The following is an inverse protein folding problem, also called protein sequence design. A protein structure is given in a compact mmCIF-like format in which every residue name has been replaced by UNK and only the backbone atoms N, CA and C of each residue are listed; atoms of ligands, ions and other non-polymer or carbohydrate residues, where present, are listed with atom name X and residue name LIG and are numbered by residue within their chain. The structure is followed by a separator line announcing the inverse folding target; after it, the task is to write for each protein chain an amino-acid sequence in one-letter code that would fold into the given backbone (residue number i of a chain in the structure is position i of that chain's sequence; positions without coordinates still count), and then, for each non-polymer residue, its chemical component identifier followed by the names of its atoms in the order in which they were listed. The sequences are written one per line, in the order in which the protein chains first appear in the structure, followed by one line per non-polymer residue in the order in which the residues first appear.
data_IF_142154182355
#
_entry.id   IF_142154182355
#
_cell.length_a   1.000
_cell.length_b   1.000
_cell.length_c   1.000
_cell.angle_alpha   90.00
_cell.angle_beta   90.00
_cell.angle_gamma   90.00
#
_symmetry.space_group_name_H-M   'P 1'
#
loop_
_entity.id
_entity.type
_entity.pdbx_description
1 polymer ?
#
# COMPACT_ATOMS: atom_id res chain seq x y z
N UNK A 1 -0.72 3.54 23.84
CA UNK A 1 -1.07 4.36 22.70
C UNK A 1 -2.12 2.93 22.03
N UNK A 2 -2.98 3.69 21.58
CA UNK A 2 -3.91 2.52 20.78
C UNK A 2 -3.37 2.60 19.72
N UNK A 3 -3.64 1.42 19.14
CA UNK A 3 -2.83 1.69 17.37
C UNK A 3 -4.16 1.64 16.72
N UNK A 4 -3.86 2.89 16.12
CA UNK A 4 -5.64 3.01 15.04
C UNK A 4 -5.39 2.30 13.63
N UNK A 5 -4.18 1.77 13.19
CA UNK A 5 -3.62 1.58 12.15
C UNK A 5 -4.47 0.35 11.45
N UNK A 6 -4.41 -0.73 12.60
CA UNK A 6 -4.94 -1.92 11.90
C UNK A 6 -6.79 -1.92 11.39
N UNK A 7 -7.25 -1.04 12.36
CA UNK A 7 -8.85 -1.43 12.21
C UNK A 7 -8.88 -0.23 10.30
N UNK A 8 -7.78 0.53 10.04
CA UNK A 8 -7.63 1.53 9.25
C UNK A 8 -8.35 0.70 7.70
N UNK A 9 -7.26 -0.86 7.76
CA UNK A 9 -6.97 -1.48 6.32
C UNK A 9 -8.29 -2.37 6.69
N UNK A 10 -8.50 -3.12 7.89
CA UNK A 10 -10.07 -3.62 8.01
C UNK A 10 -11.20 -2.90 7.39
N UNK A 11 -11.22 -1.63 7.88
CA UNK A 11 -12.83 -1.10 7.15
C UNK A 11 -12.80 -1.06 5.81
N UNK A 12 -11.30 -0.46 5.39
CA UNK A 12 -11.54 -0.22 4.14
C UNK A 12 -11.92 -1.53 2.81
N UNK A 13 -11.30 -2.74 3.44
CA UNK A 13 -11.02 -3.87 2.95
C UNK A 13 -12.69 -4.23 3.04
N UNK A 14 -13.46 -4.01 3.74
CA UNK A 14 -14.98 -4.11 4.20
C UNK A 14 -15.92 -3.52 2.97
N UNK A 15 -15.12 -2.04 3.40
CA UNK A 15 -15.89 -0.99 2.50
C UNK A 15 -15.82 -1.89 1.01
N UNK A 16 -14.33 -1.70 0.38
CA UNK A 16 -14.38 -2.05 -0.88
C UNK A 16 -14.57 -3.85 -1.42
N UNK A 17 -15.22 -4.62 -0.55
CA UNK A 17 -16.29 -5.55 -1.34
C UNK A 17 -17.15 -5.70 -1.40
N UNK A 18 -17.92 -4.07 -1.21
CA UNK A 18 -19.23 -3.28 -1.49
C UNK A 18 -18.94 -2.95 -2.45
N UNK A 19 -17.82 -2.73 -3.30
CA UNK A 19 -18.20 -1.65 -4.42
C UNK A 19 -17.22 -2.53 -5.54
N UNK A 20 -17.90 -3.61 -6.22
CA UNK A 20 -16.48 -5.03 -7.03
C UNK A 20 -16.24 -4.64 -8.16
N UNK A 21 -17.16 -3.29 -8.73
CA UNK A 21 -16.96 -2.73 -10.00
C UNK A 21 -16.16 -1.59 -10.07
N UNK A 22 -15.42 -1.56 -9.01
CA UNK A 22 -14.54 0.24 -8.60
C UNK A 22 -13.07 -0.38 -9.82
N UNK A 23 -13.35 0.83 -10.72
CA UNK A 23 -12.37 0.93 -12.16
C UNK A 23 -10.73 1.39 -11.12
N UNK A 24 -11.20 2.31 -10.60
CA UNK A 24 -10.00 3.39 -9.90
C UNK A 24 -10.52 3.55 -8.94
N UNK A 25 -8.92 3.38 -8.35
CA UNK A 25 -8.82 3.26 -6.69
C UNK A 25 -7.99 3.85 -6.15
N UNK A 26 -8.13 5.38 -5.46
CA UNK A 26 -6.60 6.29 -5.21
C UNK A 26 -6.82 6.28 -3.65
N UNK A 27 -5.82 5.84 -2.78
CA UNK A 27 -5.43 5.65 -1.55
C UNK A 27 -4.14 6.87 -1.45
N UNK A 28 -4.55 7.65 -0.03
CA UNK A 28 -3.85 8.98 0.33
C UNK A 28 -3.82 8.28 2.27
N UNK A 29 -2.49 7.68 2.49
CA UNK A 29 -2.51 7.22 3.87
C UNK A 29 -1.26 7.34 4.64
N UNK A 30 -1.26 8.77 4.95
CA UNK A 30 0.11 9.03 5.48
C UNK A 30 0.52 8.96 6.70
N UNK A 31 1.80 7.99 7.01
CA UNK A 31 2.15 7.81 8.23
C UNK A 31 1.96 6.61 8.78
N UNK A 32 1.06 5.82 8.09
CA UNK A 32 0.18 4.52 7.76
C UNK A 32 0.93 2.96 7.37
N UNK A 33 2.01 2.42 8.00
CA UNK A 33 2.92 1.48 7.91
C UNK A 33 1.88 -0.08 7.29
N UNK A 34 0.73 -0.36 8.10
CA UNK A 34 -0.31 -1.13 8.09
C UNK A 34 -0.65 -1.13 6.68
N UNK A 35 -0.80 0.01 5.86
CA UNK A 35 -1.32 0.19 4.67
C UNK A 35 -0.31 -0.45 3.27
N UNK A 36 1.22 -0.35 3.50
CA UNK A 36 2.17 -1.21 2.98
C UNK A 36 2.40 -2.63 3.32
N UNK A 37 1.30 -3.55 3.01
CA UNK A 37 1.30 -4.58 2.77
C UNK A 37 0.99 -4.73 1.12
N UNK A 38 1.77 -5.96 0.83
CA UNK A 38 1.35 -6.16 -0.67
C UNK A 38 0.33 -7.31 -0.96
N UNK A 39 0.80 -8.48 0.24
CA UNK A 39 -0.13 -9.52 -0.20
C UNK A 39 -1.82 -9.25 0.09
N UNK A 40 -1.87 -8.24 1.10
CA UNK A 40 -3.17 -8.15 1.39
C UNK A 40 -3.83 -7.31 0.52
N UNK A 41 -3.22 -6.57 -0.04
CA UNK A 41 -3.51 -5.91 -1.30
C UNK A 41 -4.10 -6.61 -2.91
N UNK A 42 -2.81 -7.77 -2.49
CA UNK A 42 -3.15 -8.66 -4.18
C UNK A 42 -3.94 -9.29 -3.42
N UNK A 43 -4.38 -9.84 -2.67
CA UNK A 43 -5.65 -10.99 -2.35
C UNK A 43 -6.98 -10.23 -2.08
N UNK A 44 -7.29 -8.78 -1.62
CA UNK A 44 -8.20 -7.95 -2.07
C UNK A 44 -8.77 -7.90 -3.50
N UNK A 45 -7.50 -7.59 -4.24
CA UNK A 45 -7.62 -6.68 -5.73
C UNK A 45 -8.58 -8.13 -6.71
N UNK A 46 -7.79 -9.36 -6.48
CA UNK A 46 -8.36 -11.11 -6.68
C UNK A 46 -9.56 -11.11 -6.17
N UNK A 47 -9.75 -10.69 -4.87
CA UNK A 47 -11.01 -11.24 -4.93
C UNK A 47 -12.71 -10.57 -4.66
N UNK A 48 -12.24 -9.36 -4.94
CA UNK A 48 -13.05 -8.46 -4.80
C UNK A 48 -13.20 -6.94 -5.85
N UNK A 49 -11.76 -7.09 -5.93
CA UNK A 49 -11.66 -5.81 -7.18
C UNK A 49 -11.24 -6.14 -8.59
N UNK A 50 -11.38 -7.33 -9.32
CA UNK A 50 -11.67 -8.25 -10.59
C UNK A 50 -11.70 -7.04 -11.61
N UNK A 51 -12.27 -5.72 -11.02
CA UNK A 51 -12.78 -5.16 -12.70
C UNK A 51 -11.71 -3.11 -12.12
N UNK A 52 -10.64 -3.71 -11.31
CA UNK A 52 -10.05 -2.56 -10.93
C UNK A 52 -8.82 -2.68 -11.99
N UNK A 53 -8.85 -1.51 -12.78
CA UNK A 53 -7.60 -1.01 -13.45
C UNK A 53 -6.25 -0.07 -13.12
N UNK A 54 -6.80 1.08 -12.23
CA UNK A 54 -5.79 1.65 -11.63
C UNK A 54 -6.14 1.57 -10.20
N UNK A 55 -4.94 1.52 -9.97
CA UNK A 55 -4.48 1.54 -8.07
C UNK A 55 -3.74 2.68 -7.85
N UNK A 56 -3.79 3.35 -7.07
CA UNK A 56 -2.92 4.65 -7.08
C UNK A 56 -2.69 4.39 -5.42
N UNK A 57 -1.71 4.26 -4.66
CA UNK A 57 -1.74 4.41 -3.20
C UNK A 57 -0.35 5.41 -2.98
N UNK A 58 -0.76 6.30 -2.50
CA UNK A 58 0.53 7.00 -1.80
C UNK A 58 0.34 7.13 -0.42
N UNK A 59 1.79 6.84 0.92
CA UNK A 59 1.72 6.49 2.00
C UNK A 59 3.64 7.48 1.99
N UNK A 60 3.53 8.17 3.24
CA UNK A 60 4.84 8.55 4.31
C UNK A 60 5.08 7.80 4.93
N UNK A 61 6.16 7.59 5.72
CA UNK A 61 6.58 6.69 6.99
C UNK A 61 7.78 7.81 7.21
N UNK A 62 7.69 7.62 8.45
CA UNK A 62 9.15 7.99 9.59
C UNK A 62 9.80 7.22 9.96
N UNK A 63 10.44 6.91 9.08
CA UNK A 63 11.68 5.44 9.14
C UNK A 63 13.13 5.73 10.13
N UNK A 64 12.94 6.04 11.42
CA UNK A 64 14.03 6.28 12.05
C UNK A 64 15.26 5.03 12.37
N UNK A 65 14.26 3.70 12.53
CA UNK A 65 14.94 2.44 12.67
C UNK A 65 14.36 1.45 11.99
N UNK A 66 13.82 1.99 11.19
CA UNK A 66 13.62 0.23 10.69
C UNK A 66 13.43 0.29 8.52
N UNK A 67 14.20 1.05 8.22
CA UNK A 67 14.38 1.42 6.67
C UNK A 67 14.47 -0.41 6.34
N UNK A 68 15.51 -0.74 6.71
CA UNK A 68 15.61 -2.01 6.03
C UNK A 68 14.68 -3.17 5.02
N UNK A 69 13.53 -3.27 6.66
CA UNK A 69 12.29 -3.62 6.64
C UNK A 69 11.22 -3.14 6.00
N UNK A 70 11.20 -1.73 6.02
CA UNK A 70 10.17 -1.27 4.51
C UNK A 70 10.90 -1.09 3.10
N UNK A 71 12.27 -1.32 2.85
CA UNK A 71 13.06 -1.48 1.84
C UNK A 71 12.22 -3.08 1.34
N UNK A 72 11.90 -3.84 2.25
CA UNK A 72 11.83 -5.69 1.77
C UNK A 72 10.31 -5.34 1.47
N UNK A 73 9.35 -4.49 2.34
CA UNK A 73 7.71 -4.28 1.91
C UNK A 73 7.61 -3.64 0.77
N UNK A 74 8.45 -2.69 0.35
CA UNK A 74 8.25 -1.62 -0.76
C UNK A 74 8.36 -3.25 -1.87
N UNK A 75 9.52 -3.82 -1.74
CA UNK A 75 10.02 -5.02 -2.89
C UNK A 75 8.55 -5.90 -3.48
N UNK A 76 8.21 -6.28 -2.38
CA UNK A 76 7.08 -7.05 -2.55
C UNK A 76 5.81 -6.31 -3.63
N UNK A 77 5.96 -5.30 -3.89
CA UNK A 77 5.33 -4.67 -4.54
C UNK A 77 5.91 -4.50 -6.05
N UNK A 78 6.63 -5.40 -6.32
CA UNK A 78 7.46 -5.87 -7.85
C UNK A 78 7.06 -7.33 -7.90
N UNK A 79 6.51 -8.23 -7.57
CA UNK A 79 6.08 -9.42 -8.30
C UNK A 79 5.53 -8.97 -9.29
N UNK A 80 5.74 -10.56 -10.07
CA UNK A 80 4.96 -10.48 -11.62
C UNK A 80 3.12 -10.03 -11.28
N UNK A 81 2.33 -10.35 -10.54
CA UNK A 81 1.40 -9.90 -10.17
C UNK A 81 1.20 -8.38 -10.75
N UNK A 82 2.38 -7.47 -9.47
CA UNK A 82 2.41 -5.78 -9.72
C UNK A 82 2.15 -6.05 -11.00
N UNK A 83 3.73 -6.17 -11.65
CA UNK A 83 4.52 -5.69 -12.69
C UNK A 83 3.88 -6.00 -14.28
N UNK A 84 3.77 -7.32 -14.10
CA UNK A 84 3.48 -8.35 -15.44
C UNK A 84 2.02 -7.93 -15.85
N UNK A 85 1.43 -8.45 -14.90
CA UNK A 85 -0.40 -8.89 -14.98
C UNK A 85 -1.29 -7.56 -14.60
N UNK A 86 -0.59 -6.75 -14.08
CA UNK A 86 -1.44 -5.23 -13.54
C UNK A 86 -0.65 -4.23 -13.96
N UNK A 87 0.55 -4.05 -14.68
CA UNK A 87 1.38 -3.08 -14.86
C UNK A 87 1.25 -1.92 -14.62
N UNK A 88 1.36 -2.36 -13.13
CA UNK A 88 0.85 -1.06 -11.89
C UNK A 88 3.09 -0.88 -11.78
N UNK A 89 3.19 0.22 -11.58
CA UNK A 89 4.87 0.61 -10.83
C UNK A 89 4.39 1.21 -10.09
N UNK A 90 5.59 0.79 -9.11
CA UNK A 90 6.00 1.10 -7.51
C UNK A 90 7.04 1.59 -7.91
N UNK A 91 6.80 3.21 -6.99
CA UNK A 91 8.05 4.37 -6.78
C UNK A 91 8.03 4.61 -5.45
N UNK A 92 9.10 4.89 -4.70
CA UNK A 92 9.25 5.15 -3.78
C UNK A 92 10.33 6.49 -3.55
N UNK A 93 10.65 7.57 -2.49
CA UNK A 93 11.39 8.32 -2.60
C UNK A 93 12.04 7.94 -0.69
N UNK A 94 13.14 8.34 -0.70
CA UNK A 94 13.77 8.17 0.43
C UNK A 94 14.30 9.66 1.08
N UNK A 95 13.67 10.39 1.67
CA UNK A 95 13.94 11.81 2.73
C UNK A 95 14.60 11.38 3.68
N UNK A 96 16.11 11.17 3.86
CA UNK A 96 16.56 11.23 4.79
C UNK A 96 17.05 12.34 5.49
N UNK A 97 16.20 12.78 6.93
CA UNK A 97 16.52 14.70 7.17
C UNK A 97 18.00 13.87 7.41
N UNK A 98 19.44 14.89 6.74
CA UNK A 98 20.41 15.08 7.38
C UNK A 98 19.83 16.24 8.64
N UNK A 99 20.02 15.98 9.74
CA UNK A 99 20.20 16.99 11.03
C UNK A 99 21.67 17.66 10.34
N UNK A 100 20.99 18.73 9.83
CA UNK A 100 22.62 19.93 9.95
C UNK A 100 22.23 20.20 11.36
N UNK A 101 23.52 20.06 11.98
CA UNK A 101 24.11 20.61 12.92
C UNK A 101 24.45 21.87 12.40
#
# INVERSE_FOLDING_TARGET
MIDYSEANFQALQILLKYIPNLKILSIYAPNNMEMVDADRWQHLIESSLIHLHIFKFIFDYYAIDDYNKILKKLEEFRTDFWIKQHQWYTNYEINAFSNLE
#
